data_IF_148248404886
#
_entry.id   IF_148248404886
#
_cell.length_a   1.000
_cell.length_b   1.000
_cell.length_c   1.000
_cell.angle_alpha   90.00
_cell.angle_beta   90.00
_cell.angle_gamma   90.00
#
_symmetry.space_group_name_H-M   'P 1'
#
loop_
_entity.id
_entity.type
_entity.pdbx_description
1 polymer ?
#
# COMPACT_ATOMS: atom_id res chain seq x y z
N UNK A 1 -21.53 3.45 -2.54
CA UNK A 1 -20.96 3.07 -4.06
C UNK A 1 -19.87 2.85 -3.50
N UNK A 2 -19.47 0.77 -3.68
CA UNK A 2 -17.98 0.32 -3.26
C UNK A 2 -17.47 0.75 -4.80
N UNK A 3 -15.82 0.53 -4.49
CA UNK A 3 -15.30 1.18 -5.43
C UNK A 3 -14.57 -0.39 -6.33
N UNK A 4 -14.80 -0.82 -7.44
CA UNK A 4 -14.83 -2.17 -8.26
C UNK A 4 -13.20 -2.33 -7.47
N UNK A 5 -12.05 -1.65 -7.41
CA UNK A 5 -10.53 -2.25 -7.28
C UNK A 5 -10.83 -2.90 -6.03
N UNK A 6 -11.65 -2.68 -5.07
CA UNK A 6 -11.26 -3.20 -3.69
C UNK A 6 -11.54 -4.56 -3.13
N UNK A 7 -12.35 -5.10 -4.03
CA UNK A 7 -12.61 -6.77 -5.12
C UNK A 7 -11.10 -7.28 -5.32
N UNK A 8 -10.69 -6.29 -5.94
CA UNK A 8 -9.27 -7.13 -6.88
C UNK A 8 -8.44 -7.13 -5.78
N UNK A 9 -8.53 -6.01 -4.47
CA UNK A 9 -7.45 -5.91 -3.66
C UNK A 9 -7.52 -7.42 -2.67
N UNK A 10 -9.06 -7.62 -2.03
CA UNK A 10 -9.33 -8.58 -1.28
C UNK A 10 -9.07 -9.82 -2.03
N UNK A 11 -9.00 -9.67 -3.57
CA UNK A 11 -8.83 -11.43 -3.68
C UNK A 11 -7.34 -11.49 -3.90
N UNK A 12 -6.58 -10.55 -4.32
CA UNK A 12 -5.09 -10.28 -3.72
C UNK A 12 -4.30 -10.69 -2.57
N UNK A 13 -4.96 -10.61 -1.53
CA UNK A 13 -4.96 -10.83 -0.20
C UNK A 13 -5.24 -11.88 0.18
N UNK A 14 -6.13 -12.64 -0.75
CA UNK A 14 -6.80 -13.72 0.07
C UNK A 14 -6.24 -15.13 -1.10
N UNK A 15 -5.08 -14.57 -1.94
CA UNK A 15 -4.45 -15.54 -2.59
C UNK A 15 -2.92 -15.85 -2.03
N UNK A 16 -2.62 -17.22 -1.70
CA UNK A 16 -2.02 -18.22 -1.34
C UNK A 16 -0.17 -17.50 -1.72
N UNK A 17 -0.74 -17.31 -2.73
CA UNK A 17 0.85 -16.85 -3.63
C UNK A 17 1.47 -15.29 -4.11
N UNK A 18 0.89 -14.53 -2.82
CA UNK A 18 0.21 -13.09 -2.84
C UNK A 18 2.31 -12.44 -3.24
N UNK A 19 2.56 -12.02 -4.32
CA UNK A 19 3.67 -11.07 -4.15
C UNK A 19 2.96 -9.35 -4.00
N UNK A 20 4.24 -8.98 -3.73
CA UNK A 20 4.19 -7.25 -3.44
C UNK A 20 3.33 -6.46 -4.53
N UNK A 21 2.27 -5.74 -4.02
CA UNK A 21 1.50 -5.08 -5.18
C UNK A 21 2.02 -3.23 -5.55
N UNK A 22 2.20 -3.05 -6.80
CA UNK A 22 2.15 -1.97 -7.50
C UNK A 22 0.89 -1.58 -8.02
N UNK A 23 0.80 -0.38 -7.25
CA UNK A 23 -0.43 0.17 -7.60
C UNK A 23 -0.17 1.60 -8.72
N UNK A 24 -0.45 1.75 -9.96
CA UNK A 24 -0.35 2.46 -10.80
C UNK A 24 -1.47 3.47 -11.41
N UNK A 25 -1.28 4.70 -11.42
CA UNK A 25 -2.24 5.47 -11.94
C UNK A 25 -2.48 6.86 -11.97
N UNK A 26 -2.88 7.74 -12.65
CA UNK A 26 -2.83 9.17 -12.92
C UNK A 26 -2.92 9.90 -11.38
N UNK A 27 -2.01 11.15 -11.28
CA UNK A 27 -2.01 11.23 -9.44
C UNK A 27 -3.53 11.99 -9.42
N UNK A 28 -3.48 12.19 -8.07
CA UNK A 28 -4.87 12.39 -7.39
C UNK A 28 -6.25 11.79 -7.80
N UNK A 29 -6.13 10.65 -8.15
CA UNK A 29 -7.20 9.63 -8.20
C UNK A 29 -7.58 8.61 -7.34
N UNK A 30 -7.43 8.85 -6.10
CA UNK A 30 -7.77 8.56 -4.95
C UNK A 30 -6.96 6.89 -4.76
N UNK A 31 -5.27 6.94 -5.17
CA UNK A 31 -5.23 5.73 -4.96
C UNK A 31 -4.77 5.31 -3.65
N UNK A 32 -4.13 6.52 -2.77
CA UNK A 32 -4.08 6.34 -1.46
C UNK A 32 -5.16 6.26 -0.58
N UNK A 33 -5.94 6.50 -0.92
CA UNK A 33 -7.16 6.49 -0.46
C UNK A 33 -7.47 5.35 -0.23
N UNK A 34 -8.16 4.49 -1.53
CA UNK A 34 -8.17 3.11 -1.64
C UNK A 34 -7.50 2.02 -0.75
N UNK A 35 -6.00 2.56 -0.23
CA UNK A 35 -4.55 1.60 -0.02
C UNK A 35 -5.30 1.46 1.92
N UNK A 36 -5.42 2.89 1.88
CA UNK A 36 -5.76 3.08 3.63
C UNK A 36 -7.28 2.57 3.53
N UNK A 37 -8.17 2.79 3.40
CA UNK A 37 -9.43 2.16 3.15
C UNK A 37 -9.91 0.56 3.13
N UNK A 38 -9.07 0.05 2.36
CA UNK A 38 -8.50 -1.73 2.01
C UNK A 38 -7.53 -2.44 3.90
N UNK A 39 -6.73 -1.17 3.90
CA UNK A 39 -5.96 -1.62 4.90
C UNK A 39 -6.86 -1.71 6.30
N UNK A 40 -7.56 -0.68 6.04
CA UNK A 40 -8.47 -0.53 7.98
C UNK A 40 -9.72 -1.45 7.58
N UNK A 41 -10.17 -1.78 6.29
CA UNK A 41 -10.51 -3.17 6.67
C UNK A 41 -10.42 -4.33 7.13
N UNK A 42 -8.99 -4.66 6.16
CA UNK A 42 -8.55 -5.56 6.46
C UNK A 42 -7.68 -6.28 7.23
N UNK A 43 -6.95 -5.44 8.05
CA UNK A 43 -5.54 -6.09 8.70
C UNK A 43 -6.45 -4.75 10.17
N UNK A 44 -6.23 -5.28 11.28
CA UNK A 44 -6.13 -4.82 12.53
C UNK A 44 -4.81 -3.84 12.89
N UNK A 45 -3.92 -3.67 12.27
CA UNK A 45 -2.44 -3.07 12.06
C UNK A 45 -1.88 -2.50 10.94
N UNK A 46 -1.78 -1.52 10.31
CA UNK A 46 -1.11 -0.69 9.06
C UNK A 46 -0.04 -0.08 9.40
N UNK A 47 1.63 -0.75 8.60
CA UNK A 47 2.12 0.39 8.85
C UNK A 47 2.07 1.65 6.99
N UNK A 48 1.86 2.51 7.35
CA UNK A 48 2.09 3.74 6.35
C UNK A 48 3.28 4.75 6.27
N UNK A 49 3.78 4.88 5.18
CA UNK A 49 5.46 5.10 5.41
C UNK A 49 4.87 6.02 3.62
N UNK A 50 4.93 7.26 4.28
CA UNK A 50 5.27 8.39 2.78
C UNK A 50 6.53 9.10 2.89
N UNK A 51 7.25 8.64 1.74
CA UNK A 51 8.91 8.80 1.53
C UNK A 51 8.77 10.78 0.89
N UNK A 52 7.79 10.97 0.30
CA UNK A 52 7.69 12.30 -0.06
C UNK A 52 7.58 13.41 0.99
N UNK A 53 6.89 12.73 1.99
CA UNK A 53 6.29 13.66 3.48
C UNK A 53 7.82 13.46 4.51
N UNK A 54 8.89 12.49 4.64
CA UNK A 54 9.65 12.08 5.26
C UNK A 54 10.46 11.30 4.38
N UNK A 55 11.37 12.54 3.64
CA UNK A 55 12.70 11.94 3.47
C UNK A 55 13.29 11.76 4.07
N UNK A 56 14.05 11.32 5.47
CA UNK A 56 14.89 11.01 6.36
C UNK A 56 14.65 9.21 6.07
N UNK A 57 13.42 8.81 5.66
CA UNK A 57 13.10 7.22 5.88
C UNK A 57 14.31 6.72 4.47
N UNK A 58 14.53 7.60 3.93
CA UNK A 58 15.22 7.05 2.30
C UNK A 58 17.02 6.23 3.25
N UNK A 59 16.89 6.48 4.55
CA UNK A 59 18.27 5.92 5.38
C UNK A 59 17.89 4.43 5.55
N UNK A 60 16.70 4.30 5.55
CA UNK A 60 16.46 2.61 5.50
C UNK A 60 17.18 1.74 4.67
N UNK A 61 16.82 2.62 3.78
CA UNK A 61 17.73 1.66 2.14
C UNK A 61 19.12 1.83 2.34
N UNK A 62 20.00 2.61 3.08
CA UNK A 62 21.50 3.09 2.92
C UNK A 62 22.00 1.32 3.56
N UNK A 63 22.39 0.41 2.65
CA UNK A 63 23.24 -0.31 3.38
C UNK A 63 24.00 -0.38 4.58
N UNK A 64 23.65 -0.96 5.39
CA UNK A 64 24.74 -1.04 6.59
C UNK A 64 25.72 -2.22 6.21
N UNK A 65 26.61 -2.28 5.79
CA UNK A 65 27.89 -3.31 5.51
C UNK A 65 28.04 -3.15 6.97
N UNK A 66 27.31 -4.13 7.54
CA UNK A 66 28.47 -5.25 8.73
C UNK A 66 30.12 -5.51 8.48
#
# INVERSE_FOLDING_TARGET
MERFILNDLIKWKNSKYRKPLILKGVRQVGKTWILKEFGSRCYENIAYFNFDENPEYKQFFKQQRI
#
